data_IF_406262914580
#
_entry.id   IF_406262914580
#
_cell.length_a   1.000
_cell.length_b   1.000
_cell.length_c   1.000
_cell.angle_alpha   90.00
_cell.angle_beta   90.00
_cell.angle_gamma   90.00
#
_symmetry.space_group_name_H-M   'P 1'
#
loop_
_entity.id
_entity.type
_entity.pdbx_description
1 polymer ?
#
# COMPACT_ATOMS: atom_id res chain seq x y z
N UNK A 1 30.78 6.45 7.51
CA UNK A 1 29.99 5.87 6.94
C UNK A 1 28.56 6.33 8.70
N UNK A 2 27.30 6.84 8.27
CA UNK A 2 27.06 7.02 10.02
C UNK A 2 25.69 5.42 9.78
N UNK A 3 25.91 5.16 10.73
CA UNK A 3 24.96 3.72 11.35
C UNK A 3 23.60 3.98 10.74
N UNK A 4 23.35 2.92 10.08
CA UNK A 4 21.66 3.13 9.46
C UNK A 4 20.95 1.98 10.43
N UNK A 5 20.37 2.15 10.32
CA UNK A 5 19.19 0.63 10.82
C UNK A 5 18.54 0.26 9.63
N UNK A 6 18.83 -0.62 8.89
CA UNK A 6 17.81 -1.33 8.26
C UNK A 6 16.68 -2.06 8.55
N UNK A 7 15.78 -1.29 8.36
CA UNK A 7 14.35 -2.48 8.98
C UNK A 7 14.33 -3.43 7.67
N UNK A 8 13.76 -4.87 7.96
CA UNK A 8 13.82 -6.07 7.06
C UNK A 8 12.26 -6.00 6.51
N UNK A 9 12.54 -6.22 4.98
CA UNK A 9 11.51 -6.27 4.30
C UNK A 9 10.14 -6.84 4.56
N UNK A 10 10.19 -8.36 5.57
CA UNK A 10 8.87 -8.66 6.33
C UNK A 10 8.29 -8.04 6.96
N UNK A 11 9.36 -6.71 8.38
CA UNK A 11 8.67 -5.81 8.77
C UNK A 11 7.46 -4.58 8.27
N UNK A 12 7.93 -4.62 6.69
CA UNK A 12 6.84 -3.77 6.32
C UNK A 12 6.13 -4.43 5.37
N UNK A 13 6.04 -5.63 5.16
CA UNK A 13 5.28 -6.57 4.71
C UNK A 13 4.20 -6.93 5.66
N UNK A 14 4.50 -7.47 6.49
CA UNK A 14 3.58 -7.15 7.70
C UNK A 14 2.65 -6.62 8.56
N UNK A 15 3.31 -5.13 8.32
CA UNK A 15 2.62 -3.83 8.90
C UNK A 15 2.09 -3.11 7.99
N UNK A 16 2.13 -3.04 6.26
CA UNK A 16 1.57 -3.05 5.69
C UNK A 16 0.20 -3.37 5.07
N UNK A 17 0.45 -4.95 5.31
CA UNK A 17 -0.64 -5.88 5.39
C UNK A 17 -1.93 -5.67 6.69
N UNK A 18 -1.54 -5.53 7.61
CA UNK A 18 -2.34 -4.99 8.49
C UNK A 18 -2.79 -3.80 8.70
N UNK A 19 -2.16 -2.96 8.22
CA UNK A 19 -2.93 -1.82 7.82
C UNK A 19 -3.96 -1.81 6.57
N UNK A 20 -4.15 -2.36 5.49
CA UNK A 20 -5.10 -2.86 4.24
C UNK A 20 -5.64 -3.68 5.33
N UNK A 21 -5.62 -4.42 6.37
CA UNK A 21 -6.58 -4.93 7.12
C UNK A 21 -7.79 -4.03 7.64
N UNK A 22 -6.88 -3.46 8.48
CA UNK A 22 -7.49 -1.84 9.50
C UNK A 22 -8.20 -1.78 8.49
N UNK A 23 -8.10 -1.03 7.66
CA UNK A 23 -8.27 -0.19 6.37
C UNK A 23 -9.90 -0.29 6.33
N UNK A 24 -9.83 -1.87 5.58
CA UNK A 24 -10.71 -3.11 4.92
C UNK A 24 -12.06 -3.62 6.19
N UNK A 25 -11.48 -3.42 7.38
CA UNK A 25 -13.04 -3.94 8.73
C UNK A 25 -13.00 -2.52 9.01
N UNK A 26 -12.39 -1.68 9.21
CA UNK A 26 -13.37 -0.20 9.18
C UNK A 26 -14.11 0.27 8.11
N UNK A 27 -14.11 0.40 7.11
CA UNK A 27 -14.83 0.42 5.71
C UNK A 27 -15.78 -0.18 5.45
N UNK A 28 -15.64 -1.84 5.38
CA UNK A 28 -16.83 -2.77 5.41
C UNK A 28 -17.35 -2.75 6.62
N UNK A 29 -16.89 -2.27 7.77
CA UNK A 29 -17.79 -2.04 8.90
C UNK A 29 -17.94 -3.49 9.26
N UNK A 30 -17.01 -4.92 9.44
CA UNK A 30 -17.33 -6.09 9.44
C UNK A 30 -16.48 -6.75 10.11
N UNK A 31 -15.74 -7.49 10.65
CA UNK A 31 -14.37 -8.65 10.79
C UNK A 31 -15.05 -9.13 9.89
N UNK A 32 -13.41 -9.48 8.66
CA UNK A 32 -13.68 -10.11 7.92
C UNK A 32 -12.93 -11.59 8.03
N UNK A 33 -13.22 -12.53 7.09
CA UNK A 33 -13.11 -13.88 6.86
C UNK A 33 -11.87 -13.44 6.07
N UNK A 34 -10.64 -12.77 5.67
CA UNK A 34 -9.21 -12.81 5.18
C UNK A 34 -8.94 -13.48 4.02
N UNK A 35 -9.69 -15.07 4.49
CA UNK A 35 -8.91 -16.36 3.54
C UNK A 35 -9.98 -16.36 2.32
N UNK A 36 -11.40 -15.60 2.52
CA UNK A 36 -11.74 -16.03 1.16
C UNK A 36 -11.69 -14.38 0.45
N UNK A 37 -11.24 -14.31 -0.75
CA UNK A 37 -11.31 -12.99 -1.59
C UNK A 37 -12.75 -12.68 -2.09
N UNK A 38 -13.28 -13.85 -2.55
CA UNK A 38 -14.41 -13.84 -3.13
C UNK A 38 -15.58 -13.11 -2.70
N UNK A 39 -15.58 -13.52 -1.18
CA UNK A 39 -16.13 -12.49 0.15
C UNK A 39 -16.54 -10.99 0.29
N UNK A 40 -14.72 -11.01 0.24
CA UNK A 40 -14.04 -9.47 0.57
C UNK A 40 -14.58 -8.75 -0.70
N UNK A 41 -14.59 -9.26 -1.97
CA UNK A 41 -14.88 -8.56 -3.01
C UNK A 41 -16.28 -8.28 -3.10
N UNK A 42 -17.41 -8.96 -3.13
CA UNK A 42 -18.85 -8.86 -2.64
C UNK A 42 -19.09 -7.66 -1.62
N UNK A 43 -18.88 -7.69 -0.88
CA UNK A 43 -18.67 -6.95 0.66
C UNK A 43 -18.30 -5.66 -0.11
N UNK A 44 -17.37 -4.93 -1.05
CA UNK A 44 -16.63 -4.22 -1.74
C UNK A 44 -17.60 -3.66 -2.20
N UNK A 45 -18.43 -4.75 -3.28
CA UNK A 45 -19.64 -3.75 -4.31
C UNK A 45 -20.60 -3.93 -3.92
N UNK A 46 -21.25 -4.28 -2.49
CA UNK A 46 -22.55 -4.02 -1.71
C UNK A 46 -22.13 -2.94 -1.36
N UNK A 47 -21.08 -2.17 -0.37
CA UNK A 47 -20.72 -1.07 0.48
C UNK A 47 -20.25 0.04 -0.74
N UNK A 48 -20.19 0.15 -2.00
CA UNK A 48 -19.33 0.80 -2.34
C UNK A 48 -20.68 1.94 -3.10
N UNK A 49 -21.69 1.86 -2.95
CA UNK A 49 -22.59 2.87 -3.35
C UNK A 49 -22.72 3.62 -2.03
N UNK A 50 -22.48 3.24 -0.97
CA UNK A 50 -22.76 4.12 0.21
C UNK A 50 -21.57 4.55 0.94
N UNK A 51 -20.31 3.89 0.72
CA UNK A 51 -18.86 4.51 1.19
C UNK A 51 -18.19 3.99 0.10
N UNK A 52 -17.71 5.26 -1.05
CA UNK A 52 -17.15 5.01 -2.33
C UNK A 52 -15.73 4.78 -1.35
N UNK A 53 -14.93 4.66 -0.17
CA UNK A 53 -13.60 4.81 -0.10
C UNK A 53 -13.47 3.27 0.07
N UNK A 54 -14.58 1.97 0.30
CA UNK A 54 -14.20 0.99 -0.09
C UNK A 54 -13.85 0.53 -1.29
N UNK A 55 -14.43 1.46 -2.54
CA UNK A 55 -13.53 0.74 -3.69
C UNK A 55 -11.37 0.49 -3.72
N UNK A 56 -11.36 1.99 -3.05
CA UNK A 56 -9.62 1.72 -2.59
C UNK A 56 -9.31 0.45 -2.36
N UNK A 57 -9.87 -0.11 -2.05
CA UNK A 57 -9.23 -1.67 -1.68
C UNK A 57 -9.25 -2.82 -2.81
N UNK A 58 -9.71 -2.31 -3.75
CA UNK A 58 -9.71 -2.95 -5.31
C UNK A 58 -8.13 -2.85 -5.72
N UNK A 59 -7.65 -1.98 -4.95
CA UNK A 59 -6.24 -1.02 -5.75
C UNK A 59 -5.71 -1.94 -4.54
N UNK A 60 -5.57 -2.13 -2.97
CA UNK A 60 -4.51 -1.90 -1.94
C UNK A 60 -4.92 -3.85 -1.73
N UNK A 61 -5.62 -4.56 -1.89
CA UNK A 61 -5.65 -5.55 -1.67
C UNK A 61 -4.87 -6.57 -2.35
N UNK A 62 -4.69 -6.54 -3.61
CA UNK A 62 -3.55 -6.82 -4.74
C UNK A 62 -2.24 -6.75 -4.11
N UNK A 63 -1.70 -5.77 -3.53
CA UNK A 63 -0.27 -5.93 -3.18
C UNK A 63 -0.09 -6.40 -1.71
N UNK A 64 -1.06 -7.33 -0.97
CA UNK A 64 -0.71 -7.76 0.15
C UNK A 64 -1.29 -9.18 0.34
N UNK A 65 -1.87 -9.55 -1.08
CA UNK A 65 -2.26 -10.79 -0.89
C UNK A 65 -2.68 -11.27 -2.46
N UNK A 66 -1.54 -11.96 -3.05
CA UNK A 66 -1.70 -12.60 -4.69
C UNK A 66 -3.33 -12.98 -5.25
N UNK A 67 -3.74 -13.51 -4.26
CA UNK A 67 -5.09 -14.38 -4.28
C UNK A 67 -6.17 -13.24 -4.79
N UNK A 68 -5.94 -12.18 -4.31
CA UNK A 68 -6.74 -10.88 -4.77
C UNK A 68 -6.64 -10.45 -5.93
N UNK A 69 -5.24 -10.73 -6.79
CA UNK A 69 -4.87 -10.21 -7.84
C UNK A 69 -5.39 -11.36 -9.09
N UNK A 70 -5.83 -12.41 -8.92
CA UNK A 70 -6.92 -13.43 -9.48
C UNK A 70 -8.39 -13.04 -10.05
N UNK A 71 -8.82 -12.45 -8.56
CA UNK A 71 -10.03 -12.31 -8.76
C UNK A 71 -10.84 -10.84 -9.14
N UNK A 72 -9.49 -9.81 -9.51
CA UNK A 72 -10.04 -8.54 -9.89
C UNK A 72 -9.03 -8.74 -11.27
N UNK A 73 -9.84 -7.31 -12.25
CA UNK A 73 -9.34 -6.96 -13.06
C UNK A 73 -7.40 -6.71 -13.00
N UNK A 74 -6.69 -6.87 -13.55
CA UNK A 74 -5.69 -6.62 -14.11
C UNK A 74 -5.05 -5.26 -13.86
N UNK A 75 -5.97 -4.72 -14.17
CA UNK A 75 -6.22 -2.77 -14.44
C UNK A 75 -6.04 -2.26 -12.76
N UNK A 76 -5.97 -2.72 -11.76
CA UNK A 76 -5.97 -1.99 -10.34
C UNK A 76 -4.87 -2.37 -10.30
N UNK A 77 -3.92 -3.60 -10.34
CA UNK A 77 -2.79 -3.91 -9.58
C UNK A 77 -1.85 -2.88 -10.43
N UNK A 78 -2.01 -3.18 -11.39
CA UNK A 78 -1.35 -2.07 -12.52
C UNK A 78 -1.17 -0.64 -12.25
N UNK A 79 -2.36 -0.11 -11.56
CA UNK A 79 -2.62 1.33 -11.49
C UNK A 79 -2.63 1.77 -10.12
N UNK A 80 -2.26 0.59 -9.09
CA UNK A 80 -1.72 0.75 -7.91
C UNK A 80 0.24 1.03 -8.05
N UNK A 81 0.46 0.02 -8.90
CA UNK A 81 1.89 -0.01 -9.26
C UNK A 81 2.27 1.15 -9.66
N UNK A 82 1.87 1.78 -10.92
CA UNK A 82 2.14 2.99 -11.30
C UNK A 82 1.69 4.33 -10.22
N UNK A 83 0.79 4.33 -9.02
CA UNK A 83 0.91 5.29 -8.11
C UNK A 83 2.06 5.02 -7.39
N UNK A 84 2.72 3.75 -6.64
CA UNK A 84 3.78 3.37 -6.12
C UNK A 84 5.06 4.34 -6.82
N UNK A 85 5.09 3.85 -7.91
CA UNK A 85 6.18 4.33 -8.91
C UNK A 85 6.25 5.72 -8.89
N UNK A 86 5.41 6.37 -9.27
CA UNK A 86 4.91 8.08 -8.84
C UNK A 86 6.04 8.46 -7.87
N UNK A 87 4.92 7.96 -7.08
CA UNK A 87 5.50 8.63 -5.22
C UNK A 87 7.01 8.23 -5.77
N UNK A 88 7.99 6.97 -5.61
CA UNK A 88 9.05 7.02 -5.82
C UNK A 88 9.79 7.67 -6.92
N UNK A 89 9.82 8.28 -7.67
CA UNK A 89 10.10 8.71 -8.65
C UNK A 89 10.39 10.48 -8.44
N UNK A 90 8.74 11.11 -7.64
CA UNK A 90 8.76 12.30 -7.43
C UNK A 90 8.96 12.75 -5.89
N UNK A 91 10.22 12.24 -5.27
CA UNK A 91 10.73 12.28 -4.16
C UNK A 91 10.75 13.34 -2.94
N UNK A 92 10.43 14.60 -4.03
CA UNK A 92 10.09 16.10 -3.06
C UNK A 92 8.97 16.69 -2.09
N UNK A 93 8.21 15.58 -2.00
CA UNK A 93 7.29 15.48 -0.80
C UNK A 93 7.63 14.86 0.08
N UNK A 94 8.18 14.07 -0.28
CA UNK A 94 8.21 12.27 1.04
C UNK A 94 9.93 12.31 1.41
N UNK A 95 10.92 12.78 1.00
CA UNK A 95 12.23 12.75 1.38
C UNK A 95 12.21 11.60 2.91
N UNK A 96 11.41 10.34 2.74
CA UNK A 96 11.00 9.57 3.77
C UNK A 96 11.62 8.28 3.18
N UNK A 97 12.95 7.35 3.59
CA UNK A 97 13.78 6.70 3.05
C UNK A 97 12.54 5.12 3.67
N UNK A 98 11.52 5.56 4.72
CA UNK A 98 10.97 4.39 4.41
C UNK A 98 9.61 4.41 3.51
N UNK A 99 9.32 5.41 3.30
CA UNK A 99 8.16 5.12 1.87
C UNK A 99 9.02 4.70 0.80
N UNK A 100 10.20 5.11 0.35
CA UNK A 100 11.13 4.81 -0.57
C UNK A 100 11.68 2.96 -0.95
N UNK A 101 12.03 3.09 0.51
CA UNK A 101 11.76 1.26 0.78
C UNK A 101 10.52 0.42 0.30
N UNK A 102 9.46 1.31 1.07
CA UNK A 102 8.34 0.34 0.71
C UNK A 102 8.00 0.23 -0.84
N UNK A 103 8.38 1.45 -1.42
CA UNK A 103 7.97 1.41 -2.83
C UNK A 103 8.73 0.28 -3.70
N UNK A 104 10.02 0.34 -3.01
CA UNK A 104 10.84 -0.71 -3.72
C UNK A 104 10.23 -2.29 -3.82
N UNK A 105 9.98 -2.46 -2.10
CA UNK A 105 9.48 -3.76 -2.23
C UNK A 105 8.21 -4.14 -2.65
N UNK A 106 7.18 -3.28 -2.86
CA UNK A 106 5.66 -3.64 -2.99
C UNK A 106 6.34 -3.48 -4.90
N UNK A 107 7.33 -2.57 -5.75
CA UNK A 107 7.45 -2.57 -7.28
C UNK A 107 8.73 -4.26 -7.49
N UNK A 108 9.17 -4.79 -6.32
CA UNK A 108 10.10 -5.49 -6.58
C UNK A 108 10.19 -6.58 -8.01
N UNK A 109 8.80 -6.75 -8.28
CA UNK A 109 7.98 -7.85 -9.19
C UNK A 109 7.35 -7.12 -10.22
N UNK A 110 7.71 -6.05 -10.53
CA UNK A 110 6.80 -4.90 -11.37
C UNK A 110 7.67 -4.52 -12.54
N UNK A 111 6.85 -5.15 -14.24
CA UNK A 111 7.72 -4.19 -14.91
C UNK A 111 7.61 -2.65 -14.98
N UNK A 112 8.74 -2.17 -14.77
CA UNK A 112 9.41 -0.85 -14.52
C UNK A 112 8.62 0.12 -16.28
N UNK A 113 8.74 -0.93 -17.33
CA UNK A 113 8.65 -0.22 -18.52
C UNK A 113 7.01 -0.15 -19.14
N UNK A 114 6.36 -1.28 -18.46
CA UNK A 114 5.00 -0.57 -18.70
C UNK A 114 4.30 0.10 -17.70
N UNK A 115 4.74 0.57 -16.60
CA UNK A 115 4.92 1.55 -15.46
C UNK A 115 5.05 3.05 -16.11
N UNK A 116 5.81 3.23 -16.95
CA UNK A 116 6.05 4.60 -17.62
C UNK A 116 5.28 5.04 -18.28
N UNK A 117 4.78 4.27 -19.09
CA UNK A 117 3.23 4.36 -20.25
C UNK A 117 2.25 4.10 -19.96
N UNK A 118 1.48 3.57 -18.54
CA UNK A 118 0.82 3.37 -17.79
C UNK A 118 -0.11 5.07 -17.49
N UNK A 119 -1.35 5.27 -17.75
CA UNK A 119 -1.72 6.15 -17.25
C UNK A 119 -2.10 5.86 -15.97
N UNK A 120 -2.02 7.51 -14.61
CA UNK A 120 -2.58 7.25 -13.36
C UNK A 120 -3.81 6.86 -13.37
N UNK A 121 -4.43 6.34 -12.13
CA UNK A 121 -5.83 6.10 -12.22
C UNK A 121 -6.53 7.25 -11.60
N UNK A 122 -7.81 7.67 -11.70
CA UNK A 122 -8.37 8.63 -11.43
C UNK A 122 -8.27 9.48 -9.90
N UNK A 123 -8.71 8.21 -9.63
CA UNK A 123 -8.11 8.48 -7.85
C UNK A 123 -6.70 8.42 -7.10
N UNK A 124 -5.74 8.64 -7.86
CA UNK A 124 -4.65 8.77 -7.73
C UNK A 124 -4.18 9.32 -6.12
N UNK A 125 -4.33 10.49 -5.69
CA UNK A 125 -3.95 11.44 -5.13
C UNK A 125 -4.41 11.07 -3.59
N UNK A 126 -5.69 10.38 -3.68
CA UNK A 126 -6.08 9.32 -2.60
C UNK A 126 -5.54 8.31 -2.35
N UNK A 127 -5.24 7.52 -3.16
CA UNK A 127 -4.31 6.27 -3.08
C UNK A 127 -2.63 6.71 -2.27
N UNK A 128 -2.30 7.85 -3.31
CA UNK A 128 -1.04 8.27 -2.25
C UNK A 128 -1.28 8.93 -1.35
N UNK A 129 -2.63 9.16 -0.80
CA UNK A 129 -2.76 9.78 0.66
C UNK A 129 -2.62 8.68 1.22
N UNK A 130 -3.21 7.41 1.42
CA UNK A 130 -3.33 6.23 2.13
C UNK A 130 -1.98 5.59 2.66
N UNK A 131 -0.97 5.35 1.20
CA UNK A 131 0.44 5.25 1.41
C UNK A 131 0.91 5.79 2.19
N UNK A 132 0.89 7.82 1.93
CA UNK A 132 1.93 8.45 3.11
C UNK A 132 1.36 8.12 4.56
N UNK A 133 -0.16 7.85 4.68
CA UNK A 133 -1.14 7.85 6.17
C UNK A 133 0.04 6.58 6.69
N UNK A 134 -0.20 5.26 6.11
CA UNK A 134 0.62 4.14 6.54
C UNK A 134 2.08 4.28 6.37
N UNK A 135 2.86 5.20 5.75
CA UNK A 135 4.55 5.34 5.96
C UNK A 135 4.77 6.59 7.63
N UNK A 136 3.79 7.53 7.37
CA UNK A 136 3.88 8.17 8.68
C UNK A 136 3.58 7.59 9.98
N UNK A 137 2.57 6.63 9.64
CA UNK A 137 2.08 5.58 11.26
C UNK A 137 3.35 4.81 10.94
N UNK A 138 3.78 4.32 10.38
CA UNK A 138 4.58 2.96 10.01
C UNK A 138 6.22 3.58 10.68
N UNK A 139 6.80 5.21 10.49
CA UNK A 139 7.48 5.96 10.95
C UNK A 139 7.49 6.05 12.58
N UNK A 140 5.90 6.36 12.88
CA UNK A 140 6.10 6.71 14.06
C UNK A 140 6.88 5.44 15.28
N UNK A 141 6.41 4.14 14.53
CA UNK A 141 6.41 2.86 15.24
C UNK A 141 7.95 2.78 15.31
N UNK A 142 8.53 2.75 13.88
CA UNK A 142 9.71 2.59 13.81
C UNK A 142 10.60 3.30 14.92
N UNK A 143 10.23 4.95 15.27
CA UNK A 143 11.42 6.04 15.62
C UNK A 143 11.24 5.72 17.03
N UNK A 144 10.17 5.29 17.50
CA UNK A 144 9.75 4.57 19.16
C UNK A 144 10.88 3.74 19.59
N UNK A 145 10.98 2.01 18.23
CA UNK A 145 11.79 1.28 18.51
C UNK A 145 13.27 1.80 18.47
N UNK A 146 13.66 2.55 17.68
CA UNK A 146 15.37 2.77 17.17
C UNK A 146 15.56 4.15 17.85
N UNK A 147 14.68 4.59 18.78
CA UNK A 147 15.61 6.24 19.65
C UNK A 147 17.04 6.20 19.39
N UNK A 148 17.26 7.42 19.07
CA UNK A 148 18.72 7.65 18.56
C UNK A 148 19.67 6.94 17.69
N UNK A 149 18.80 6.89 16.58
CA UNK A 149 19.73 6.28 15.42
C UNK A 149 19.51 7.34 14.50
N UNK A 150 20.16 7.91 13.62
CA UNK A 150 19.73 9.16 12.82
C UNK A 150 19.71 9.02 11.65
N UNK A 151 19.45 7.52 11.20
CA UNK A 151 18.89 7.10 9.83
C UNK A 151 18.05 5.67 10.03
N UNK A 152 17.24 5.82 9.31
CA UNK A 152 16.32 4.68 9.46
C UNK A 152 15.50 4.25 7.80
N UNK A 153 16.15 3.29 7.79
CA UNK A 153 15.77 2.80 6.01
C UNK A 153 15.03 1.44 6.00
#
# INVERSE_FOLDING_TARGET
MRPQTIIPETEYVAAFTLYVRNLAEKWLGSSLEWENPPSILSAIEREAPSNHRVTYLKYLLPLVDPSYAGSLPSGFRLSMRKVLYNMRRNGLPYNDYLLLRLCDILLKDADLAELVTSPLPEDYKDLQKLLWTFAQAFRKKVRKRYSGQEEII
#
